data_IF_829908158966
#
_entry.id   IF_829908158966
#
_cell.length_a   1.000
_cell.length_b   1.000
_cell.length_c   1.000
_cell.angle_alpha   90.00
_cell.angle_beta   90.00
_cell.angle_gamma   90.00
#
_symmetry.space_group_name_H-M   'P 1'
#
loop_
_entity.id
_entity.type
_entity.pdbx_description
1 polymer ?
#
# COMPACT_ATOMS: atom_id res chain seq x y z
N UNK A 1 27.88 -47.18 -25.04
CA UNK A 1 27.06 -46.27 -25.62
C UNK A 1 25.70 -46.47 -24.97
N UNK A 2 25.20 -46.90 -24.18
CA UNK A 2 23.94 -47.06 -22.93
C UNK A 2 23.87 -45.99 -22.07
N UNK A 3 24.96 -45.40 -21.58
CA UNK A 3 25.47 -44.92 -20.41
C UNK A 3 25.29 -43.10 -21.00
N UNK A 4 25.81 -43.10 -22.03
CA UNK A 4 25.75 -41.71 -23.03
C UNK A 4 24.66 -41.16 -22.76
N UNK A 5 23.40 -42.20 -23.58
CA UNK A 5 22.02 -42.08 -23.94
C UNK A 5 21.33 -42.06 -22.63
N UNK A 6 21.18 -42.48 -21.87
CA UNK A 6 20.91 -42.84 -20.46
C UNK A 6 20.76 -40.87 -19.85
N UNK A 7 22.47 -40.69 -19.79
CA UNK A 7 22.80 -39.34 -19.38
C UNK A 7 21.90 -37.87 -20.48
N UNK A 8 22.16 -38.10 -21.81
CA UNK A 8 21.15 -37.36 -22.46
C UNK A 8 19.87 -36.95 -22.42
N UNK A 9 19.09 -38.49 -22.00
CA UNK A 9 17.74 -38.35 -21.59
C UNK A 9 17.34 -37.10 -20.20
N UNK A 10 18.38 -37.81 -19.49
CA UNK A 10 18.26 -36.84 -18.15
C UNK A 10 18.33 -35.72 -17.95
N UNK A 11 19.01 -34.99 -19.11
CA UNK A 11 19.29 -33.75 -19.12
C UNK A 11 17.86 -33.10 -20.16
N UNK A 12 17.76 -33.63 -21.08
CA UNK A 12 16.29 -33.60 -21.97
C UNK A 12 15.62 -33.00 -21.26
N UNK A 13 15.17 -34.10 -19.79
CA UNK A 13 14.12 -34.04 -18.74
C UNK A 13 14.15 -32.66 -18.20
N UNK A 14 15.69 -32.66 -17.49
CA UNK A 14 15.95 -31.69 -16.43
C UNK A 14 15.74 -30.46 -17.32
N UNK A 15 15.80 -30.08 -18.55
CA UNK A 15 15.35 -28.95 -19.51
C UNK A 15 14.22 -28.66 -19.50
N UNK A 16 13.56 -29.53 -19.77
CA UNK A 16 11.92 -29.60 -20.27
C UNK A 16 11.18 -29.03 -18.51
N UNK A 17 11.67 -29.48 -17.65
CA UNK A 17 11.23 -29.03 -16.23
C UNK A 17 11.60 -27.87 -15.81
N UNK A 18 13.18 -27.25 -16.56
CA UNK A 18 12.99 -25.97 -16.37
C UNK A 18 12.33 -25.40 -16.92
N UNK A 19 11.78 -25.58 -18.16
CA UNK A 19 11.10 -24.56 -19.27
C UNK A 19 9.34 -24.25 -18.81
N UNK A 20 9.09 -25.82 -17.95
CA UNK A 20 7.63 -25.61 -17.01
C UNK A 20 7.80 -25.16 -15.92
N UNK A 21 9.06 -24.64 -15.14
CA UNK A 21 8.92 -23.80 -13.72
C UNK A 21 9.06 -22.44 -14.48
N UNK A 22 9.40 -22.08 -15.64
CA UNK A 22 9.07 -20.82 -16.08
C UNK A 22 8.22 -20.24 -16.50
N UNK A 23 7.16 -21.52 -17.29
CA UNK A 23 5.85 -21.20 -17.29
C UNK A 23 4.68 -21.04 -16.34
N UNK A 24 5.09 -20.62 -15.51
CA UNK A 24 4.49 -21.03 -13.78
C UNK A 24 4.30 -19.46 -13.60
N UNK A 25 2.81 -19.19 -13.54
CA UNK A 25 3.00 -17.63 -13.06
C UNK A 25 3.00 -17.39 -11.72
N UNK A 26 4.37 -16.49 -12.70
CA UNK A 26 5.15 -15.66 -11.29
C UNK A 26 3.92 -14.57 -10.25
N UNK A 27 3.96 -14.66 -8.98
CA UNK A 27 3.13 -13.68 -8.08
C UNK A 27 3.33 -12.53 -8.88
N UNK A 28 2.57 -11.57 -9.61
CA UNK A 28 2.17 -10.02 -9.88
C UNK A 28 3.13 -9.07 -8.80
N UNK A 29 3.96 -8.72 -8.75
CA UNK A 29 4.55 -8.14 -7.66
C UNK A 29 2.85 -6.79 -7.50
N UNK A 30 1.76 -6.78 -6.60
CA UNK A 30 0.88 -6.15 -6.50
C UNK A 30 1.64 -5.04 -6.35
N UNK A 31 1.04 -4.07 -7.27
CA UNK A 31 1.67 -2.60 -7.05
C UNK A 31 1.68 -2.18 -5.51
N UNK A 32 2.61 -1.60 -5.15
CA UNK A 32 2.59 -1.13 -3.65
C UNK A 32 1.57 0.00 -3.41
N UNK A 33 0.66 -0.66 -2.79
CA UNK A 33 -0.27 0.69 -2.63
C UNK A 33 0.21 1.62 -1.50
N UNK A 34 0.74 2.77 -2.51
CA UNK A 34 1.31 4.13 -2.28
C UNK A 34 0.32 4.58 -1.34
N UNK A 35 0.58 5.42 -0.48
CA UNK A 35 -0.16 6.34 0.69
C UNK A 35 0.55 7.52 1.00
N UNK A 36 -0.44 8.84 1.15
CA UNK A 36 0.01 10.33 1.21
C UNK A 36 -0.78 10.33 2.47
N UNK A 37 0.02 11.04 3.60
CA UNK A 37 -0.54 11.39 5.51
C UNK A 37 -0.63 13.17 4.78
N UNK A 38 -1.29 13.37 5.62
CA UNK A 38 -1.24 14.24 6.64
C UNK A 38 -1.48 14.96 7.96
N UNK A 39 -1.35 15.66 8.50
CA UNK A 39 -1.88 16.54 9.35
C UNK A 39 -2.39 17.72 9.72
N UNK A 40 -3.42 17.97 10.02
CA UNK A 40 -4.42 18.94 10.25
C UNK A 40 -5.14 19.19 12.03
N UNK A 41 -5.57 20.43 12.12
CA UNK A 41 -5.95 21.13 13.22
C UNK A 41 -7.48 21.00 13.20
N UNK A 42 -8.40 20.81 13.57
CA UNK A 42 -9.57 20.84 13.69
C UNK A 42 -9.87 21.38 14.61
N UNK A 43 -10.87 23.10 15.10
CA UNK A 43 -11.27 23.20 16.40
C UNK A 43 -12.63 22.51 16.81
N UNK A 44 -12.89 22.42 17.79
CA UNK A 44 -14.03 21.84 18.33
C UNK A 44 -15.55 22.62 17.81
N UNK A 45 -15.44 23.63 17.37
CA UNK A 45 -16.71 24.43 17.09
C UNK A 45 -16.59 24.63 15.69
N UNK A 46 -15.91 23.48 14.77
CA UNK A 46 -15.89 23.24 13.46
C UNK A 46 -15.45 21.91 13.31
N UNK A 47 -16.20 21.04 14.33
CA UNK A 47 -16.06 19.77 13.97
C UNK A 47 -16.44 19.01 12.88
N UNK A 48 -17.84 19.06 12.98
CA UNK A 48 -18.91 18.42 12.36
C UNK A 48 -18.15 18.63 10.74
N UNK A 49 -18.42 20.34 10.31
CA UNK A 49 -17.83 20.89 8.78
C UNK A 49 -16.42 20.28 8.49
N UNK A 50 -15.73 20.15 9.23
CA UNK A 50 -14.38 20.19 9.14
C UNK A 50 -13.81 18.49 8.73
N UNK A 51 -14.63 17.56 9.98
CA UNK A 51 -14.79 16.28 9.51
C UNK A 51 -15.18 15.60 8.48
N UNK A 52 -16.44 16.47 8.24
CA UNK A 52 -17.12 16.09 7.21
C UNK A 52 -16.20 16.61 5.35
N UNK A 53 -16.11 17.73 5.43
CA UNK A 53 -15.37 18.09 4.20
C UNK A 53 -13.91 16.86 4.09
N UNK A 54 -13.12 16.39 5.56
CA UNK A 54 -11.69 15.74 4.97
C UNK A 54 -12.35 14.21 4.89
N UNK A 55 -13.59 13.76 5.55
CA UNK A 55 -13.51 12.34 4.81
C UNK A 55 -13.95 12.38 3.54
N UNK A 56 -14.92 13.62 2.96
CA UNK A 56 -15.51 13.88 1.43
C UNK A 56 -13.98 13.86 0.69
N UNK A 57 -13.15 14.40 0.99
CA UNK A 57 -11.91 14.66 0.12
C UNK A 57 -10.92 13.62 0.34
N UNK A 58 -11.43 11.96 0.73
CA UNK A 58 -11.40 11.19 0.39
C UNK A 58 -9.98 10.39 1.66
N UNK A 59 -9.97 11.12 3.10
CA UNK A 59 -8.77 11.35 3.77
C UNK A 59 -9.93 10.54 5.12
N UNK A 60 -8.65 9.10 5.22
CA UNK A 60 -8.94 8.21 6.50
C UNK A 60 -8.02 8.80 7.92
N UNK A 61 -8.90 9.10 9.04
CA UNK A 61 -8.35 8.99 10.18
C UNK A 61 -7.60 7.97 10.80
N UNK A 62 -6.14 8.62 11.10
CA UNK A 62 -5.38 7.40 11.75
C UNK A 62 -5.12 7.40 13.05
N UNK A 63 -4.96 8.88 13.85
CA UNK A 63 -4.87 9.40 14.77
C UNK A 63 -5.21 10.34 15.02
N UNK A 64 -5.91 10.81 16.61
CA UNK A 64 -6.45 12.27 16.95
C UNK A 64 -6.15 12.08 18.85
N UNK A 65 -5.15 13.48 18.84
CA UNK A 65 -5.19 14.14 20.09
C UNK A 65 -5.95 14.94 20.29
N UNK A 66 -6.68 15.31 21.52
CA UNK A 66 -6.92 16.83 21.41
C UNK A 66 -5.36 17.70 22.34
N UNK A 67 -6.17 18.95 21.90
CA UNK A 67 -5.07 20.15 21.98
C UNK A 67 -5.43 21.06 22.56
N UNK A 68 -4.97 21.92 23.30
CA UNK A 68 -5.09 23.78 23.62
C UNK A 68 -4.31 24.69 22.96
N UNK A 69 -4.82 25.09 22.43
CA UNK A 69 -3.91 26.35 21.40
C UNK A 69 -3.45 27.25 22.87
N UNK A 70 -2.54 28.09 22.44
CA UNK A 70 -2.43 29.59 23.06
C UNK A 70 -3.55 30.28 23.34
N UNK A 71 -4.62 30.32 22.37
CA UNK A 71 -5.87 30.99 22.88
C UNK A 71 -6.96 30.39 23.35
N UNK A 72 -6.53 29.52 24.55
CA UNK A 72 -7.32 28.75 25.26
C UNK A 72 -8.40 27.91 24.77
N UNK A 73 -8.21 27.96 23.20
CA UNK A 73 -9.17 27.20 22.32
C UNK A 73 -8.70 25.79 22.19
N UNK A 74 -9.85 25.07 22.11
CA UNK A 74 -9.45 23.41 21.89
C UNK A 74 -9.57 22.99 20.88
N UNK A 75 -8.56 22.08 20.30
CA UNK A 75 -8.76 21.41 19.45
C UNK A 75 -8.27 20.19 19.05
N UNK A 76 -8.64 19.13 17.45
CA UNK A 76 -7.94 17.87 17.54
C UNK A 76 -6.79 17.94 16.36
N UNK A 77 -5.61 17.79 17.06
CA UNK A 77 -4.61 17.82 15.99
C UNK A 77 -4.87 15.96 15.45
N UNK A 78 -4.51 15.39 14.28
CA UNK A 78 -4.81 14.69 14.02
C UNK A 78 -4.02 14.46 12.59
N UNK A 79 -4.01 12.95 12.61
CA UNK A 79 -3.20 12.50 11.27
C UNK A 79 -4.45 11.87 10.64
N UNK A 80 -4.47 12.09 9.26
CA UNK A 80 -4.79 11.13 8.19
C UNK A 80 -4.26 10.60 7.48
N UNK A 81 -4.80 9.71 6.43
CA UNK A 81 -3.97 8.60 5.24
C UNK A 81 -5.05 8.69 4.35
N UNK A 82 -4.51 8.97 2.78
CA UNK A 82 -5.18 8.22 1.69
C UNK A 82 -4.65 7.45 0.37
N UNK A 83 -4.75 6.85 -0.26
CA UNK A 83 -4.41 6.47 -1.56
C UNK A 83 -3.65 7.36 -2.23
N UNK A 84 -2.17 7.34 -2.53
CA UNK A 84 -1.80 8.47 -3.46
C UNK A 84 -2.11 7.76 -4.77
N UNK A 85 -2.75 8.55 -5.40
CA UNK A 85 -3.38 8.73 -7.24
C UNK A 85 -1.27 8.53 -7.64
N UNK A 86 -1.48 7.32 -8.33
CA UNK A 86 -0.19 7.69 -9.08
C UNK A 86 -0.23 8.71 -10.05
N UNK A 87 0.42 9.30 -10.45
CA UNK A 87 0.83 10.37 -11.47
C UNK A 87 0.39 9.09 -12.87
N UNK A 88 -0.35 9.20 -14.14
CA UNK A 88 -0.51 8.48 -14.88
C UNK A 88 0.79 8.46 -16.02
#
# INVERSE_FOLDING_TARGET
MQNKLLSALLVAQLLSLLVLVQLLPHPTTVASQQWEYKVESVPDLSWDEGMSKIGNDGWELVFARRANGSDERMSYEMIFKRPKVGKP
#
